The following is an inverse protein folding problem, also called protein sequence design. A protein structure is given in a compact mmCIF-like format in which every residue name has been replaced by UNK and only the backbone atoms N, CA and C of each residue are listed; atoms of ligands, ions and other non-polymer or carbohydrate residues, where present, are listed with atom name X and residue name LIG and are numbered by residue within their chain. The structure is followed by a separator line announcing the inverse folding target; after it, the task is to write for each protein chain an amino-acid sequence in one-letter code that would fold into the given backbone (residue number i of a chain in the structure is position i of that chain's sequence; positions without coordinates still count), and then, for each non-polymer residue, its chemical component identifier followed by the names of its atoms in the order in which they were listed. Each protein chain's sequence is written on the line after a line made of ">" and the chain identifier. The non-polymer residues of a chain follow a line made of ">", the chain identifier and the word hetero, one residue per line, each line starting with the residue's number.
data_IF_650234722122
#
_entry.id   IF_650234722122
#
_cell.length_a   1.000
_cell.length_b   1.000
_cell.length_c   1.000
_cell.angle_alpha   90.00
_cell.angle_beta   90.00
_cell.angle_gamma   90.00
#
_symmetry.space_group_name_H-M   'P 1'
#
loop_
_entity.id
_entity.type
_entity.pdbx_description
1 polymer ?
#
# COMPACT_ATOMS: atom_id res chain seq x y z
N UNK A 1 -31.19 1.85 -31.55
CA UNK A 1 -30.32 0.88 -31.51
C UNK A 1 -28.97 1.46 -31.81
N UNK A 2 -28.27 2.99 -30.70
CA UNK A 2 -27.02 3.17 -31.36
C UNK A 2 -25.72 2.93 -30.15
N UNK A 3 -25.29 1.82 -30.75
CA UNK A 3 -24.44 1.61 -29.58
C UNK A 3 -22.58 2.37 -29.18
N UNK A 4 -22.86 3.74 -30.15
CA UNK A 4 -21.55 4.38 -30.22
C UNK A 4 -21.48 5.57 -29.42
N UNK A 5 -22.15 5.69 -28.32
CA UNK A 5 -21.73 6.53 -27.18
C UNK A 5 -21.02 5.81 -25.99
N UNK A 6 -21.65 4.91 -26.17
CA UNK A 6 -20.49 3.58 -24.96
C UNK A 6 -19.48 3.55 -25.26
N UNK A 7 -19.15 3.69 -26.25
CA UNK A 7 -17.43 3.30 -26.76
C UNK A 7 -16.65 4.38 -26.49
N UNK A 8 -17.30 5.89 -26.32
CA UNK A 8 -16.21 6.77 -26.25
C UNK A 8 -16.55 7.36 -24.68
N UNK A 9 -17.03 6.63 -24.25
CA UNK A 9 -17.38 7.24 -22.68
C UNK A 9 -15.99 6.68 -21.72
N UNK A 10 -15.83 5.31 -21.65
CA UNK A 10 -14.84 4.28 -21.76
C UNK A 10 -13.27 5.06 -22.35
N UNK A 11 -13.34 5.65 -23.40
CA UNK A 11 -12.36 5.84 -23.51
C UNK A 11 -11.56 7.10 -22.99
N UNK A 12 -12.07 7.90 -22.13
CA UNK A 12 -11.92 9.21 -21.70
C UNK A 12 -11.93 8.74 -19.73
N UNK A 13 -11.65 7.62 -19.51
CA UNK A 13 -11.60 7.21 -17.50
C UNK A 13 -10.31 6.86 -17.67
N UNK A 14 -9.41 6.19 -18.85
CA UNK A 14 -8.07 6.00 -18.53
C UNK A 14 -6.70 6.24 -19.10
N UNK A 15 -6.04 6.42 -18.55
CA UNK A 15 -4.38 7.00 -18.58
C UNK A 15 -4.18 5.53 -18.88
N UNK A 16 -3.88 4.78 -20.20
CA UNK A 16 -3.36 3.99 -20.32
C UNK A 16 -1.89 4.34 -20.36
N UNK A 17 -1.22 4.30 -19.11
CA UNK A 17 0.05 4.22 -18.77
C UNK A 17 1.19 3.11 -19.13
N UNK A 18 1.61 3.93 -20.42
CA UNK A 18 2.74 2.88 -20.86
C UNK A 18 4.19 2.70 -19.80
N UNK A 19 4.47 1.21 -19.96
CA UNK A 19 5.41 0.77 -19.28
C UNK A 19 6.07 1.44 -18.09
N UNK A 20 6.51 2.85 -19.36
CA UNK A 20 7.82 3.88 -18.60
C UNK A 20 7.30 5.05 -17.68
N UNK A 21 5.83 5.11 -18.13
CA UNK A 21 5.17 6.11 -16.60
C UNK A 21 4.77 5.46 -15.33
N UNK A 22 4.28 4.07 -15.94
CA UNK A 22 3.87 3.38 -14.46
C UNK A 22 4.99 2.78 -13.87
N UNK A 23 6.26 2.69 -14.34
CA UNK A 23 7.72 2.29 -13.78
C UNK A 23 8.04 4.07 -12.77
N UNK A 24 7.88 4.91 -13.33
CA UNK A 24 7.73 6.00 -12.67
C UNK A 24 7.08 6.18 -12.01
N UNK A 25 5.91 5.67 -11.53
CA UNK A 25 4.81 5.46 -10.43
C UNK A 25 4.83 4.69 -9.31
N UNK A 26 5.42 3.74 -10.42
CA UNK A 26 6.35 2.59 -8.87
C UNK A 26 7.33 3.43 -8.27
N UNK A 27 8.00 3.67 -9.28
CA UNK A 27 9.35 4.42 -8.42
C UNK A 27 8.83 5.16 -6.84
N UNK A 28 8.05 6.09 -7.42
CA UNK A 28 7.84 7.39 -6.60
C UNK A 28 6.88 6.80 -5.33
N UNK A 29 6.18 5.67 -5.88
CA UNK A 29 5.37 4.69 -4.38
C UNK A 29 6.52 3.91 -3.34
N UNK A 30 7.56 3.60 -4.14
CA UNK A 30 8.71 3.03 -3.19
C UNK A 30 9.53 4.11 -2.37
N UNK A 31 9.62 5.58 -2.98
CA UNK A 31 9.94 6.16 -2.35
C UNK A 31 9.33 6.77 -1.27
N UNK A 32 8.21 7.32 -1.72
CA UNK A 32 7.03 7.56 -0.74
C UNK A 32 6.38 6.97 0.60
N UNK A 33 6.90 5.67 0.47
CA UNK A 33 6.71 4.47 1.04
C UNK A 33 7.70 4.40 2.22
N UNK A 34 8.82 4.76 1.58
CA UNK A 34 10.55 4.93 2.59
C UNK A 34 10.82 6.15 3.41
N UNK A 35 10.28 6.97 3.10
CA UNK A 35 10.24 8.67 3.72
C UNK A 35 8.88 8.33 4.78
N UNK A 36 7.90 7.73 4.21
CA UNK A 36 6.87 7.75 5.26
C UNK A 36 7.15 6.70 6.58
N UNK A 37 7.87 6.04 6.13
CA UNK A 37 8.67 4.78 7.03
C UNK A 37 9.63 5.59 7.99
N UNK A 38 10.57 6.30 7.41
CA UNK A 38 11.18 7.06 8.16
C UNK A 38 10.92 7.80 9.31
N UNK A 39 9.41 8.87 8.58
CA UNK A 39 8.69 9.77 9.55
C UNK A 39 7.97 9.15 10.66
N UNK A 40 7.69 7.44 10.57
CA UNK A 40 7.29 6.83 11.61
C UNK A 40 8.26 6.05 12.33
N UNK A 41 9.16 6.23 11.78
CA UNK A 41 10.89 5.49 12.86
C UNK A 41 10.74 6.67 13.51
N UNK A 42 10.82 7.96 13.22
CA UNK A 42 11.24 9.14 13.88
C UNK A 42 10.55 9.31 15.03
N UNK A 43 9.26 8.84 15.37
CA UNK A 43 7.83 8.91 16.03
C UNK A 43 7.53 7.68 16.85
N UNK A 44 8.40 6.85 16.86
CA UNK A 44 8.22 5.53 17.98
C UNK A 44 7.85 5.68 19.35
N UNK A 45 8.21 7.32 19.80
CA UNK A 45 8.28 7.39 21.01
C UNK A 45 7.02 8.57 21.59
N UNK A 46 6.71 8.53 20.62
CA UNK A 46 5.09 9.57 20.39
C UNK A 46 4.02 9.34 20.10
N UNK A 47 3.04 8.30 20.61
CA UNK A 47 1.91 7.12 20.41
C UNK A 47 0.94 7.87 19.61
N UNK A 48 0.89 9.22 19.46
CA UNK A 48 -0.01 9.56 19.12
C UNK A 48 0.06 10.46 17.51
N UNK A 49 1.48 10.55 17.43
CA UNK A 49 1.90 10.83 16.02
C UNK A 49 2.33 9.97 15.45
N UNK A 50 2.63 8.89 15.82
CA UNK A 50 3.07 7.11 15.43
C UNK A 50 1.87 7.00 14.43
N UNK A 51 0.45 6.72 15.55
CA UNK A 51 -0.79 6.47 14.63
C UNK A 51 -1.33 6.86 13.53
N UNK A 52 -1.01 8.20 14.11
CA UNK A 52 -1.75 9.51 12.75
C UNK A 52 -0.70 9.17 11.46
N UNK A 53 0.70 9.04 11.79
CA UNK A 53 1.32 8.75 10.19
C UNK A 53 1.15 8.05 9.57
N UNK A 54 0.82 6.45 10.42
CA UNK A 54 0.34 5.40 9.85
C UNK A 54 -1.04 5.25 9.39
N UNK A 55 -1.75 5.98 9.82
CA UNK A 55 -2.97 5.84 9.06
C UNK A 55 -3.12 7.45 7.72
N UNK A 56 -2.57 7.92 7.60
CA UNK A 56 -2.15 8.92 7.00
C UNK A 56 -1.04 7.91 5.72
N UNK A 57 0.01 6.68 6.13
CA UNK A 57 0.69 6.23 5.36
C UNK A 57 -0.76 5.10 4.61
N UNK A 58 -1.59 4.28 5.44
CA UNK A 58 -1.99 3.45 4.99
C UNK A 58 -3.38 4.19 3.90
N UNK A 59 -3.84 5.14 4.11
CA UNK A 59 -4.72 5.78 3.25
C UNK A 59 -4.40 6.05 1.61
N UNK A 60 -2.95 6.79 2.19
CA UNK A 60 -1.99 6.95 0.74
C UNK A 60 -2.17 5.95 -0.19
N UNK A 61 -1.68 4.70 0.40
CA UNK A 61 -1.71 3.55 -0.20
C UNK A 61 -2.51 2.81 -0.37
N UNK A 62 -3.23 2.73 0.07
CA UNK A 62 -4.74 2.93 -0.52
C UNK A 62 -5.27 3.24 -2.01
N UNK A 63 -5.50 4.37 -1.69
CA UNK A 63 -5.69 5.56 -2.54
C UNK A 63 -4.75 5.04 -3.98
N UNK A 64 -3.76 4.77 -3.71
CA UNK A 64 -2.79 4.64 -4.51
C UNK A 64 -3.32 2.91 -5.50
N UNK A 65 -3.15 2.15 -4.70
CA UNK A 65 -4.05 0.66 -5.10
C UNK A 65 -4.75 1.21 -5.87
N UNK A 66 -6.02 1.39 -5.82
CA UNK A 66 -7.09 1.69 -6.28
C UNK A 66 -7.43 2.16 -7.50
N UNK A 67 -6.13 2.99 -7.45
CA UNK A 67 -6.12 4.38 -8.48
C UNK A 67 -5.26 3.47 -10.15
N UNK A 68 -4.66 2.07 -9.78
CA UNK A 68 -3.94 1.64 -10.88
C UNK A 68 -4.97 0.87 -11.41
N UNK A 69 -5.58 0.60 -12.11
CA UNK A 69 -6.46 -0.73 -12.50
C UNK A 69 -5.29 -1.95 -12.79
N UNK A 70 -5.46 -2.88 -12.69
CA UNK A 70 -4.77 -4.32 -13.28
C UNK A 70 -5.85 -4.93 -14.32
N UNK A 71 -5.09 -4.92 -15.45
CA UNK A 71 -5.86 -5.63 -16.92
C UNK A 71 -5.58 -7.00 -17.16
N UNK A 72 -4.91 -8.06 -16.62
CA UNK A 72 -4.54 -9.25 -16.31
C UNK A 72 -4.94 -9.50 -14.84
N UNK A 73 -5.59 -11.12 -14.68
CA UNK A 73 -6.24 -11.65 -13.30
C UNK A 73 -4.40 -11.90 -12.41
N UNK A 74 -3.89 -12.22 -12.75
CA UNK A 74 -2.57 -12.21 -11.80
C UNK A 74 -2.14 -11.39 -10.88
N UNK A 75 -2.11 -10.19 -11.98
CA UNK A 75 -2.39 -8.75 -11.01
C UNK A 75 -3.15 -8.37 -10.32
N UNK A 76 -4.60 -8.88 -10.54
CA UNK A 76 -5.65 -8.19 -10.02
C UNK A 76 -5.48 -8.98 -8.23
N UNK A 77 -4.90 -10.23 -8.71
CA UNK A 77 -4.69 -11.07 -7.41
C UNK A 77 -3.57 -10.61 -6.35
N UNK A 78 -2.48 -10.13 -7.04
CA UNK A 78 -1.23 -9.22 -6.23
C UNK A 78 -1.58 -7.85 -5.83
N UNK A 79 -3.04 -7.08 -6.66
CA UNK A 79 -2.98 -6.45 -5.52
C UNK A 79 -4.07 -6.30 -5.05
N UNK A 80 -5.23 -7.41 -4.98
CA UNK A 80 -5.81 -7.68 -3.75
C UNK A 80 -4.75 -8.18 -2.28
N UNK A 81 -4.07 -8.44 -2.23
CA UNK A 81 -3.34 -9.04 -1.40
C UNK A 81 -2.62 -7.40 -0.96
N UNK A 82 -1.63 -6.76 -2.04
CA UNK A 82 -1.24 -5.29 -1.29
C UNK A 82 -2.24 -4.58 -0.45
N UNK A 83 -3.75 -4.34 -1.34
CA UNK A 83 -5.06 -3.91 -0.57
C UNK A 83 -5.12 -4.28 1.34
N UNK A 84 -5.24 -6.07 0.85
CA UNK A 84 -5.33 -6.50 1.85
C UNK A 84 -4.21 -6.32 3.72
N UNK A 85 -2.94 -5.85 2.71
CA UNK A 85 -1.68 -5.83 3.49
C UNK A 85 -2.10 -4.29 3.92
N UNK A 86 -2.22 -3.65 3.53
CA UNK A 86 -2.30 -1.84 4.38
C UNK A 86 -3.64 -1.93 4.75
N UNK A 87 -4.82 -2.72 4.29
CA UNK A 87 -5.76 -2.52 5.26
C UNK A 87 -5.39 -2.67 6.69
N UNK A 88 -5.12 -3.77 6.98
CA UNK A 88 -4.56 -4.51 8.06
C UNK A 88 -3.67 -3.61 8.44
N UNK A 89 -2.81 -2.47 7.96
CA UNK A 89 -2.00 -1.36 8.33
C UNK A 89 -2.90 -0.63 8.77
N UNK A 90 -3.84 -0.27 8.11
CA UNK A 90 -4.94 1.07 8.25
C UNK A 90 -6.00 0.61 9.70
N UNK A 91 -6.36 -0.54 9.74
CA UNK A 91 -6.73 -0.83 10.93
C UNK A 91 -6.21 -0.73 12.18
N UNK A 92 -4.80 -1.11 12.05
CA UNK A 92 -3.59 -1.23 13.27
C UNK A 92 -3.40 0.63 13.88
N UNK A 93 -3.80 1.40 12.54
CA UNK A 93 -3.90 2.68 12.63
C UNK A 93 -4.69 3.16 13.66
N UNK A 94 -5.45 3.21 13.06
CA UNK A 94 -7.44 3.37 13.57
C UNK A 94 -7.49 2.63 15.27
N UNK A 95 -7.07 1.96 14.64
CA UNK A 95 -7.20 1.24 16.82
C UNK A 95 -6.91 2.35 17.88
N UNK A 96 -5.37 2.49 16.98
CA UNK A 96 -4.16 3.47 17.92
C UNK A 96 -4.95 4.75 18.24
N UNK A 97 -5.51 5.46 17.02
CA UNK A 97 -6.19 6.57 17.43
C UNK A 97 -7.72 6.97 18.10
N UNK A 98 -8.39 5.39 17.81
CA UNK A 98 -9.61 5.29 19.16
C UNK A 98 -9.23 4.91 20.57
N UNK A 99 -8.04 4.74 20.90
CA UNK A 99 -7.32 4.42 22.00
C UNK A 99 -7.51 2.88 22.26
N UNK A 100 -7.78 2.11 21.26
CA UNK A 100 -7.84 0.26 21.63
C UNK A 100 -6.20 -0.02 21.55
N UNK A 101 -5.57 0.47 20.54
CA UNK A 101 -4.17 0.65 20.79
C UNK A 101 -3.20 1.52 21.54
N UNK A 102 -1.94 1.37 22.12
CA UNK A 102 -1.08 2.31 22.37
C UNK A 102 0.27 1.87 22.36
N UNK A 103 1.13 2.83 22.18
CA UNK A 103 2.57 2.23 22.26
C UNK A 103 2.97 2.51 23.81
N UNK A 104 3.49 1.82 24.16
CA UNK A 104 3.86 1.35 25.71
C UNK A 104 5.31 0.93 25.22
N UNK A 105 6.27 1.89 26.32
CA UNK A 105 7.71 1.80 26.62
C UNK A 105 7.90 0.59 27.43
N UNK A 106 8.82 -0.35 26.95
CA UNK A 106 8.73 -1.67 27.81
C UNK A 106 10.64 -0.98 27.76
N UNK A 107 11.22 -2.04 28.59
CA UNK A 107 12.68 -2.15 28.79
C UNK A 107 13.77 -2.25 27.77
N UNK A 108 13.28 -3.16 26.78
CA UNK A 108 13.32 -3.70 25.69
C UNK A 108 13.31 -2.49 24.36
N UNK A 109 12.60 -1.19 24.68
CA UNK A 109 11.98 -0.32 23.67
C UNK A 109 10.16 -0.21 23.73
N UNK A 110 9.98 0.35 22.16
CA UNK A 110 8.46 0.99 22.33
C UNK A 110 7.64 -0.32 21.09
N UNK A 111 6.57 -0.39 21.99
CA UNK A 111 5.51 -1.50 21.46
C UNK A 111 4.59 -1.56 21.86
N UNK A 112 3.78 -1.81 20.23
CA UNK A 112 2.19 -1.51 20.38
C UNK A 112 1.51 -2.25 21.15
N UNK A 113 0.74 -1.97 22.12
CA UNK A 113 0.00 -2.62 23.13
C UNK A 113 -1.62 -2.85 22.48
N UNK A 114 -2.33 -3.85 22.90
CA UNK A 114 -4.00 -3.23 22.89
C UNK A 114 -4.44 -2.72 24.22
N UNK A 115 -4.71 -2.08 24.85
CA UNK A 115 -4.58 -0.93 26.03
C UNK A 115 -6.82 -1.70 26.44
N UNK A 116 -6.80 -2.70 27.09
CA UNK A 116 -7.97 -2.45 27.66
C UNK A 116 -7.96 -1.94 28.93
N UNK A 117 -9.21 -1.24 29.88
CA UNK A 117 -9.13 -0.57 30.83
C UNK A 117 -8.26 -1.60 32.16
N UNK A 118 -8.45 -2.65 32.28
CA UNK A 118 -7.54 -3.04 33.14
C UNK A 118 -6.03 -4.05 33.20
N UNK A 119 -6.03 -3.73 31.52
CA UNK A 119 -4.75 -5.06 30.97
C UNK A 119 -4.44 -3.95 29.88
N UNK A 120 -2.77 -4.55 29.61
CA UNK A 120 -2.15 -4.29 28.47
C UNK A 120 -1.70 -5.52 28.02
N UNK A 121 -2.08 -5.62 26.61
CA UNK A 121 -1.83 -7.40 25.79
C UNK A 121 -0.25 -6.21 24.32
N UNK A 122 0.52 -7.13 25.30
CA UNK A 122 1.78 -6.75 23.92
C UNK A 122 1.74 -7.50 22.89
N UNK A 123 1.63 -6.78 21.70
CA UNK A 123 1.36 -7.70 20.46
C UNK A 123 2.58 -7.83 19.63
N UNK A 124 3.13 -6.17 19.39
CA UNK A 124 4.22 -6.45 18.30
C UNK A 124 5.42 -5.15 18.43
N UNK A 125 6.88 -5.42 18.43
CA UNK A 125 7.64 -4.16 18.63
C UNK A 125 7.47 -3.48 17.64
N UNK A 126 7.31 -1.73 17.80
CA UNK A 126 7.16 -0.94 17.32
C UNK A 126 8.16 -0.91 16.06
N UNK A 127 9.24 -1.10 16.23
CA UNK A 127 10.37 -0.89 15.22
C UNK A 127 10.44 -2.05 14.02
N UNK A 128 10.28 -3.20 14.93
CA UNK A 128 10.35 -4.18 14.24
C UNK A 128 9.04 -4.39 12.95
N UNK A 129 8.02 -3.92 13.70
CA UNK A 129 6.82 -3.50 12.57
C UNK A 129 6.70 -2.53 11.43
N UNK A 130 7.62 -1.54 11.86
CA UNK A 130 8.19 -0.77 10.99
C UNK A 130 9.42 -1.22 9.53
N UNK A 131 9.92 -2.07 10.18
CA UNK A 131 10.96 -2.65 9.66
C UNK A 131 10.37 -4.34 8.70
N UNK A 132 9.30 -4.75 8.74
CA UNK A 132 8.80 -5.69 8.35
C UNK A 132 8.14 -4.83 7.79
N UNK A 133 7.21 -3.68 7.47
CA UNK A 133 6.52 -3.20 6.59
C UNK A 133 7.64 -2.47 5.36
N UNK A 134 8.47 -1.97 5.65
CA UNK A 134 9.80 -1.41 5.20
C UNK A 134 10.16 -2.45 3.97
N UNK A 135 10.34 -3.92 4.37
CA UNK A 135 10.90 -4.75 3.68
C UNK A 135 9.46 -5.54 2.71
N UNK A 136 8.33 -5.45 3.16
CA UNK A 136 7.21 -6.12 2.63
C UNK A 136 6.61 -5.91 1.81
N UNK A 137 6.02 -4.10 1.57
CA UNK A 137 5.59 -3.49 0.84
C UNK A 137 6.39 -2.88 -0.08
N UNK A 138 7.45 -2.35 -0.09
CA UNK A 138 8.79 -2.57 -1.59
C UNK A 138 8.74 -3.87 -2.72
N UNK A 139 8.67 -4.84 -1.84
CA UNK A 139 8.90 -6.21 -2.40
C UNK A 139 7.20 -6.70 -2.88
N UNK A 140 6.23 -6.58 -2.56
CA UNK A 140 4.86 -6.69 -2.62
C UNK A 140 4.73 -5.94 -4.19
N UNK A 141 4.81 -4.32 -3.98
CA UNK A 141 4.99 -3.23 -4.77
C UNK A 141 5.63 -3.80 -6.36
N UNK A 142 6.77 -4.23 -6.03
CA UNK A 142 8.15 -4.95 -7.32
C UNK A 142 7.14 -6.01 -7.99
N UNK A 143 6.26 -7.18 -7.12
CA UNK A 143 5.62 -8.09 -7.87
C UNK A 143 4.74 -7.79 -8.54
N UNK A 144 3.43 -7.26 -7.42
CA UNK A 144 2.32 -6.57 -8.62
C UNK A 144 2.73 -5.78 -9.81
N UNK A 145 4.07 -5.41 -9.88
CA UNK A 145 4.33 -4.52 -11.17
C UNK A 145 4.49 -5.51 -12.28
N UNK A 146 5.94 -6.39 -11.97
CA UNK A 146 6.34 -7.28 -12.64
C UNK A 146 5.41 -8.39 -12.94
N UNK A 147 4.22 -8.51 -12.36
CA UNK A 147 3.08 -9.59 -12.88
C UNK A 147 2.02 -8.71 -14.19
N UNK A 148 2.65 -7.42 -14.54
CA UNK A 148 1.98 -6.77 -15.70
C UNK A 148 2.63 -7.20 -17.44
N UNK A 149 3.44 -7.64 -17.39
CA UNK A 149 4.62 -8.25 -18.54
C UNK A 149 4.35 -8.87 -19.60
N UNK A 150 2.95 -9.73 -19.45
CA UNK A 150 2.23 -10.73 -20.16
C UNK A 150 1.04 -10.26 -20.86
N UNK A 151 0.74 -8.54 -20.74
CA UNK A 151 -0.22 -8.01 -21.87
C UNK A 151 0.35 -7.76 -23.34
N UNK A 152 -0.15 -9.32 -23.63
CA UNK A 152 -0.11 -9.13 -25.60
C UNK A 152 -0.22 -8.38 -26.30
N UNK A 153 0.54 -7.33 -26.33
CA UNK A 153 -0.10 -6.43 -27.64
C UNK A 153 1.06 -6.15 -28.07
N UNK A 154 2.14 -6.30 -27.64
CA UNK A 154 3.39 -6.57 -28.66
C UNK A 154 3.89 -7.44 -29.38
N UNK A 155 3.18 -8.59 -29.38
CA UNK A 155 3.51 -9.95 -30.09
C UNK A 155 2.71 -9.53 -31.21
N UNK A 156 1.56 -8.75 -31.22
CA UNK A 156 0.69 -8.95 -32.52
C UNK A 156 0.71 -8.06 -33.48
N UNK A 157 2.03 -7.30 -33.57
CA UNK A 157 2.73 -6.09 -35.11
C UNK A 157 3.39 -6.98 -35.34
N UNK A 158 4.48 -7.90 -34.74
CA UNK A 158 5.47 -8.11 -35.75
C UNK A 158 5.41 -9.60 -36.53
N UNK A 159 4.00 -9.89 -36.70
CA UNK A 159 3.23 -10.58 -37.38
C UNK A 159 2.07 -10.52 -38.48
N UNK A 160 2.47 -9.27 -38.98
CA UNK A 160 2.41 -8.49 -40.43
C UNK A 160 3.44 -8.10 -41.10
N UNK A 161 4.54 -8.54 -41.43
CA UNK A 161 5.27 -8.31 -42.76
C UNK A 161 5.55 -9.66 -43.56
#
# INVERSE_FOLDING_TARGET
>A
MNDSTQNECDKVLAPKYGLYEASKILILRIVATWLSLLILWTNTENGKAFFNTLAVFAISQLLYAVSIKAYSTVRQVYSTIVIIIVAVIGLIAIAGLIGVAALVSTDGGCVISLVKSTNQIPIWGSESFIYAIAIILPIAYAFEWGSSWFAKDDIAVERRE
#
